data_IF_470957080989
#
_entry.id   IF_470957080989
#
_cell.length_a   1.000
_cell.length_b   1.000
_cell.length_c   1.000
_cell.angle_alpha   90.00
_cell.angle_beta   90.00
_cell.angle_gamma   90.00
#
_symmetry.space_group_name_H-M   'P 1'
#
loop_
_entity.id
_entity.type
_entity.pdbx_description
1 polymer ?
#
# COMPACT_ATOMS: atom_id res chain seq x y z
N UNK A 1 1.87 -20.23 -3.62
CA UNK A 1 2.18 -19.53 -2.54
C UNK A 1 2.17 -19.28 -0.87
N UNK A 2 0.97 -19.48 -0.83
CA UNK A 2 0.18 -19.62 0.57
C UNK A 2 0.13 -21.22 1.23
N UNK A 3 -0.42 -21.70 0.27
CA UNK A 3 -0.53 -23.12 0.23
C UNK A 3 0.84 -24.17 0.67
N UNK A 4 1.75 -23.42 -0.22
CA UNK A 4 3.29 -23.81 0.08
C UNK A 4 3.86 -23.48 1.76
N UNK A 5 3.06 -22.36 2.09
CA UNK A 5 3.74 -21.80 3.29
C UNK A 5 3.15 -22.49 4.47
N UNK A 6 1.93 -23.00 4.32
CA UNK A 6 0.95 -23.68 5.26
C UNK A 6 1.83 -25.39 5.26
N UNK A 7 1.79 -25.53 4.68
CA UNK A 7 2.06 -27.38 4.83
C UNK A 7 3.17 -27.65 5.72
N UNK A 8 2.17 -28.84 5.94
CA UNK A 8 2.42 -29.16 7.42
C UNK A 8 2.40 -28.58 8.88
N UNK A 9 1.38 -27.48 8.78
CA UNK A 9 0.39 -27.16 9.60
C UNK A 9 -1.01 -27.51 9.61
N UNK A 10 -1.43 -27.98 10.86
CA UNK A 10 -2.99 -27.98 10.62
C UNK A 10 -3.44 -27.19 10.52
N UNK A 11 -3.74 -26.52 9.24
CA UNK A 11 -4.73 -25.36 8.98
C UNK A 11 -5.70 -25.65 7.96
N UNK A 12 -6.89 -26.00 8.21
CA UNK A 12 -7.65 -25.78 6.74
C UNK A 12 -7.67 -24.50 6.09
N UNK A 13 -7.28 -24.58 5.10
CA UNK A 13 -7.01 -23.22 4.04
C UNK A 13 -8.44 -23.25 2.99
N UNK A 14 -9.28 -22.47 2.99
CA UNK A 14 -10.04 -22.10 1.64
C UNK A 14 -9.93 -20.73 1.17
N UNK A 15 -9.75 -20.64 0.01
CA UNK A 15 -9.53 -19.51 -1.17
C UNK A 15 -11.21 -19.84 -1.75
N UNK A 16 -11.96 -18.02 -2.13
CA UNK A 16 -12.81 -18.29 -2.54
C UNK A 16 -12.98 -16.72 -3.07
N UNK A 17 -14.00 -16.43 -4.04
CA UNK A 17 -14.26 -15.06 -4.59
C UNK A 17 -15.53 -14.73 -3.25
N UNK A 18 -15.03 -13.27 -3.30
CA UNK A 18 -16.07 -12.72 -2.13
C UNK A 18 -16.10 -13.14 -1.21
N UNK A 19 -14.84 -14.01 -0.59
CA UNK A 19 -14.78 -14.08 0.88
C UNK A 19 -15.38 -13.15 2.06
N UNK A 20 -15.31 -11.67 1.82
CA UNK A 20 -15.94 -10.70 2.52
C UNK A 20 -17.66 -11.20 2.99
N UNK A 21 -18.08 -12.18 2.48
CA UNK A 21 -19.38 -12.46 2.65
C UNK A 21 -19.06 -13.46 3.78
N UNK A 22 -18.18 -13.80 4.85
CA UNK A 22 -18.18 -14.39 5.95
C UNK A 22 -17.64 -13.21 6.90
N UNK A 23 -18.12 -13.26 8.28
CA UNK A 23 -18.37 -12.14 8.86
C UNK A 23 -16.90 -12.19 9.78
N UNK A 24 -16.34 -13.16 9.51
CA UNK A 24 -14.67 -12.79 10.16
C UNK A 24 -13.39 -12.33 9.13
N UNK A 25 -13.99 -12.26 7.71
CA UNK A 25 -13.14 -12.21 6.64
C UNK A 25 -13.70 -10.70 6.65
N UNK A 26 -14.99 -9.95 6.38
CA UNK A 26 -15.75 -8.74 6.54
C UNK A 26 -15.09 -8.18 7.39
N UNK A 27 -14.85 -8.47 8.63
CA UNK A 27 -14.17 -7.68 9.98
C UNK A 27 -12.88 -7.73 9.80
N UNK A 28 -11.92 -8.85 9.23
CA UNK A 28 -10.19 -8.34 9.19
C UNK A 28 -10.43 -7.89 7.72
N UNK A 29 -11.09 -7.55 6.84
CA UNK A 29 -11.41 -6.53 5.82
C UNK A 29 -11.39 -4.77 6.43
N UNK A 30 -12.06 -4.68 7.13
CA UNK A 30 -12.40 -3.52 8.15
C UNK A 30 -10.99 -2.90 8.79
N UNK A 31 -10.62 -3.71 9.52
CA UNK A 31 -9.24 -3.55 10.44
C UNK A 31 -8.18 -3.19 9.36
N UNK A 32 -8.19 -4.12 8.70
CA UNK A 32 -7.25 -3.97 7.41
C UNK A 32 -7.32 -2.33 7.02
N UNK A 33 -8.29 -1.77 6.93
CA UNK A 33 -8.39 -0.51 5.95
C UNK A 33 -8.31 0.40 6.65
N UNK A 34 -8.93 0.33 8.11
CA UNK A 34 -8.46 1.28 9.18
C UNK A 34 -7.38 1.65 9.48
N UNK A 35 -6.62 0.36 10.03
CA UNK A 35 -4.60 0.53 10.19
C UNK A 35 -4.10 1.22 8.95
N UNK A 36 -4.87 0.88 7.71
CA UNK A 36 -3.89 1.13 6.55
C UNK A 36 -4.56 2.78 6.14
N UNK A 37 -5.11 3.69 6.62
CA UNK A 37 -5.66 4.62 6.67
C UNK A 37 -4.97 5.43 7.67
N UNK A 38 -4.89 4.95 8.92
CA UNK A 38 -3.71 5.40 10.23
C UNK A 38 -2.35 5.51 9.79
N UNK A 39 -1.69 4.34 9.11
CA UNK A 39 -0.49 4.22 8.98
C UNK A 39 -0.34 5.25 7.69
N UNK A 40 -1.15 5.60 6.92
CA UNK A 40 -1.05 6.38 5.60
C UNK A 40 -0.80 8.01 6.19
N UNK A 41 -1.68 8.18 7.48
CA UNK A 41 -1.79 9.61 7.53
C UNK A 41 -0.52 9.63 8.73
N UNK A 42 0.42 8.67 9.29
CA UNK A 42 1.49 9.01 9.88
C UNK A 42 2.36 8.98 9.11
N UNK A 43 2.08 7.80 7.83
CA UNK A 43 4.01 8.41 7.27
C UNK A 43 3.63 9.40 6.18
N UNK A 44 2.56 10.14 5.78
CA UNK A 44 2.14 11.67 4.99
C UNK A 44 2.77 12.94 6.47
N UNK A 45 2.87 12.23 7.75
CA UNK A 45 3.47 13.48 8.09
C UNK A 45 5.01 13.19 8.50
N UNK A 46 5.43 12.02 8.70
CA UNK A 46 6.64 11.86 8.85
C UNK A 46 7.66 12.10 7.32
N UNK A 47 6.64 11.85 6.21
CA UNK A 47 7.23 12.15 4.65
C UNK A 47 7.04 13.92 4.30
N UNK A 48 6.51 15.07 5.76
CA UNK A 48 6.29 16.21 5.63
C UNK A 48 5.38 16.56 4.24
N UNK A 49 4.79 15.75 3.70
CA UNK A 49 3.40 15.91 2.39
C UNK A 49 2.60 14.64 2.42
N UNK A 50 1.35 15.41 2.48
CA UNK A 50 0.17 14.51 1.94
C UNK A 50 -0.10 13.85 1.21
N UNK A 51 0.36 12.29 1.42
CA UNK A 51 0.22 10.49 0.71
C UNK A 51 -1.17 10.75 0.23
N UNK A 52 -1.54 10.54 -1.04
CA UNK A 52 -2.60 10.04 -1.97
C UNK A 52 -2.89 8.66 -1.83
N UNK A 53 -3.69 7.81 -1.49
CA UNK A 53 -3.94 6.77 -1.79
C UNK A 53 -4.66 6.53 -3.20
N UNK A 54 -4.46 5.79 -4.03
CA UNK A 54 -4.82 5.41 -5.19
C UNK A 54 -3.43 5.38 -6.01
N UNK A 55 -3.12 5.27 -6.97
CA UNK A 55 -2.17 5.53 -8.32
C UNK A 55 -2.55 6.76 -9.55
N UNK A 56 -3.43 7.49 -9.36
CA UNK A 56 -4.09 8.10 -10.25
C UNK A 56 -3.32 9.87 -10.26
N UNK A 57 -3.00 10.83 -10.62
CA UNK A 57 -2.73 12.22 -11.02
C UNK A 57 -1.97 12.88 -9.17
N UNK A 58 -3.24 12.95 -8.51
CA UNK A 58 -3.04 12.96 -7.22
C UNK A 58 -1.78 12.33 -6.10
N UNK A 59 -1.81 11.15 -6.38
CA UNK A 59 -0.56 10.09 -5.96
C UNK A 59 0.80 10.76 -7.03
N UNK A 60 0.55 10.83 -8.07
CA UNK A 60 2.00 11.45 -9.00
C UNK A 60 2.18 13.03 -8.48
N UNK A 61 1.48 13.87 -8.27
CA UNK A 61 1.53 14.97 -7.95
C UNK A 61 2.01 15.05 -6.03
N UNK A 62 2.09 14.27 -5.20
CA UNK A 62 2.53 13.94 -4.16
C UNK A 62 3.94 13.21 -4.27
N UNK A 63 4.04 12.14 -5.23
CA UNK A 63 5.30 11.96 -5.66
C UNK A 63 6.36 12.81 -5.94
N UNK A 64 5.56 14.15 -6.49
CA UNK A 64 6.67 14.65 -7.32
C UNK A 64 6.72 15.89 -6.30
N UNK A 65 6.20 16.08 -5.21
CA UNK A 65 6.26 17.10 -4.03
C UNK A 65 7.48 16.49 -2.89
N UNK A 66 7.27 15.08 -2.81
CA UNK A 66 8.05 14.59 -1.66
C UNK A 66 9.04 14.65 -2.39
N UNK A 67 9.97 14.03 -3.55
CA UNK A 67 11.35 13.84 -4.30
C UNK A 67 11.47 15.59 -4.59
N UNK A 68 10.79 16.26 -4.58
CA UNK A 68 11.30 17.58 -4.25
C UNK A 68 12.16 18.58 -3.06
N UNK A 69 11.54 17.47 -1.79
CA UNK A 69 12.10 17.75 -0.34
C UNK A 69 13.01 16.90 -0.12
N UNK A 70 12.55 15.84 -0.44
CA UNK A 70 13.56 14.33 -0.11
C UNK A 70 14.55 13.80 -0.72
N UNK A 71 14.46 14.23 -2.06
CA UNK A 71 15.21 13.44 -3.00
C UNK A 71 14.77 12.46 -3.86
N UNK A 72 15.43 11.98 -4.96
CA UNK A 72 14.75 10.36 -5.76
C UNK A 72 14.81 9.41 -4.60
N UNK A 73 16.16 8.94 -4.07
CA UNK A 73 16.38 8.01 -3.56
C UNK A 73 15.41 7.48 -2.58
N UNK A 74 15.11 8.44 -1.73
CA UNK A 74 13.90 8.56 -0.70
C UNK A 74 12.67 7.89 -1.06
N UNK A 75 12.20 8.14 -2.10
CA UNK A 75 10.92 7.59 -2.75
C UNK A 75 10.56 6.22 -2.42
N UNK A 76 11.70 5.08 -2.34
CA UNK A 76 11.12 3.45 -1.64
C UNK A 76 10.62 3.53 -0.37
N UNK A 77 10.63 4.74 0.31
CA UNK A 77 10.64 4.78 1.55
C UNK A 77 8.90 5.06 2.17
N UNK A 78 8.52 5.63 0.65
CA UNK A 78 7.04 6.29 1.31
C UNK A 78 6.26 5.46 -0.21
N UNK A 79 6.67 4.57 -1.59
CA UNK A 79 6.13 4.05 -2.45
C UNK A 79 6.61 3.16 -3.02
N UNK A 80 5.58 2.35 -3.72
CA UNK A 80 5.88 1.26 -4.60
C UNK A 80 6.48 1.32 -5.83
N UNK A 81 7.90 1.55 -5.79
CA UNK A 81 8.63 2.21 -6.68
C UNK A 81 8.41 1.40 -8.26
N UNK A 82 7.90 0.13 -8.57
CA UNK A 82 8.03 -0.73 -9.12
C UNK A 82 6.67 -0.24 -10.33
N UNK A 83 5.57 0.55 -9.70
CA UNK A 83 4.68 1.40 -10.10
C UNK A 83 4.69 2.05 -11.56
N UNK A 84 4.04 2.30 -12.27
CA UNK A 84 4.15 3.34 -13.47
C UNK A 84 3.74 4.91 -13.23
N UNK A 85 3.56 5.41 -11.73
CA UNK A 85 3.65 6.42 -11.04
C UNK A 85 5.74 7.03 -11.10
N UNK A 86 5.95 6.16 -10.99
CA UNK A 86 7.51 6.35 -10.06
C UNK A 86 8.25 7.01 -11.89
N UNK A 87 7.68 6.51 -13.26
CA UNK A 87 8.58 6.16 -14.22
C UNK A 87 7.43 7.64 -14.81
N UNK A 88 6.35 7.93 -14.59
CA UNK A 88 5.98 9.00 -14.82
C UNK A 88 6.42 10.48 -14.09
N UNK A 89 7.38 10.43 -13.21
CA UNK A 89 7.87 11.55 -12.54
C UNK A 89 9.26 11.65 -13.84
N UNK A 90 9.76 11.06 -14.51
CA UNK A 90 10.83 11.79 -15.59
C UNK A 90 11.99 11.99 -15.55
N UNK A 91 12.35 11.17 -14.40
CA UNK A 91 13.79 11.17 -13.79
C UNK A 91 14.88 10.38 -15.25
N UNK A 92 15.80 10.98 -15.09
CA UNK A 92 17.21 10.85 -16.17
C UNK A 92 17.85 9.50 -15.14
#
# INVERSE_FOLDING_TARGET
LLQRRLKGLDIALEQRVRAESGIAVAAASIIAREEFLTALHELSEEAAVELRKGAGDPADAAARRYVAIHGREALSDVAKVHFKNTQKLGFA
#
